data_IF_610980022534
#
_entry.id   IF_610980022534
#
_cell.length_a   1.000
_cell.length_b   1.000
_cell.length_c   1.000
_cell.angle_alpha   90.00
_cell.angle_beta   90.00
_cell.angle_gamma   90.00
#
_symmetry.space_group_name_H-M   'P 1'
#
loop_
_entity.id
_entity.type
_entity.pdbx_description
1 polymer ?
2 non-polymer ?
3 non-polymer ?
4 non-polymer ?
5 non-polymer ?
6 water ?
#
# COMPACT_ATOMS: atom_id res chain seq x y z
N UNK A 14 -24.38 4.15 0.08
CA UNK A 14 -23.16 3.34 0.10
C UNK A 14 -21.99 4.13 -0.51
N UNK A 15 -20.81 3.55 -0.34
CA UNK A 15 -19.58 4.18 -0.82
C UNK A 15 -19.65 4.52 -2.32
N UNK A 16 -19.20 5.73 -2.67
CA UNK A 16 -19.07 6.16 -4.06
C UNK A 16 -17.59 6.12 -4.42
N UNK A 17 -17.16 5.26 -5.33
CA UNK A 17 -15.71 5.20 -5.66
C UNK A 17 -15.21 6.52 -6.22
N UNK A 18 -14.07 7.03 -5.71
CA UNK A 18 -13.41 8.18 -6.36
C UNK A 18 -13.04 7.87 -7.81
N UNK A 19 -12.79 8.93 -8.60
CA UNK A 19 -12.28 8.72 -9.94
C UNK A 19 -10.94 8.01 -9.95
N UNK A 20 -10.71 7.30 -11.04
CA UNK A 20 -9.44 6.57 -11.21
C UNK A 20 -8.24 7.50 -11.43
N UNK A 21 -7.11 7.14 -10.77
CA UNK A 21 -5.85 7.82 -11.01
C UNK A 21 -5.27 7.35 -12.35
N UNK A 22 -4.27 8.08 -12.87
CA UNK A 22 -3.64 7.69 -14.13
C UNK A 22 -2.91 6.36 -14.05
N UNK A 23 -3.00 5.58 -15.14
CA UNK A 23 -2.20 4.38 -15.32
C UNK A 23 -1.36 4.57 -16.55
N UNK A 24 -0.08 4.32 -16.43
CA UNK A 24 0.86 4.40 -17.54
C UNK A 24 1.34 3.02 -17.92
N UNK A 25 1.52 2.83 -19.22
CA UNK A 25 2.01 1.56 -19.79
C UNK A 25 3.23 1.88 -20.64
N UNK A 26 4.38 2.15 -20.00
CA UNK A 26 5.57 2.57 -20.77
C UNK A 26 6.00 1.53 -21.77
N UNK A 27 6.47 2.02 -22.92
CA UNK A 27 7.15 1.14 -23.86
C UNK A 27 8.49 0.70 -23.25
N UNK A 28 9.16 -0.25 -23.93
CA UNK A 28 10.47 -0.66 -23.43
C UNK A 28 11.44 0.52 -23.39
N UNK A 29 11.34 1.44 -24.36
CA UNK A 29 12.20 2.62 -24.37
C UNK A 29 11.93 3.52 -23.17
N UNK A 30 10.66 3.86 -22.92
CA UNK A 30 10.32 4.66 -21.74
C UNK A 30 10.70 3.95 -20.45
N UNK A 31 10.65 2.62 -20.42
CA UNK A 31 10.91 1.87 -19.19
C UNK A 31 12.40 1.80 -18.85
N UNK A 32 13.29 2.38 -19.66
CA UNK A 32 14.73 2.22 -19.41
C UNK A 32 15.17 2.89 -18.12
N UNK A 33 14.64 4.08 -17.80
CA UNK A 33 15.13 4.85 -16.66
C UNK A 33 13.97 5.32 -15.81
N UNK A 34 13.79 4.74 -14.62
CA UNK A 34 12.65 5.13 -13.75
C UNK A 34 12.57 6.61 -13.43
N UNK A 35 13.67 7.24 -12.99
CA UNK A 35 13.56 8.64 -12.59
C UNK A 35 13.24 9.52 -13.77
N UNK A 36 13.78 9.17 -14.95
CA UNK A 36 13.47 9.95 -16.13
C UNK A 36 12.00 9.78 -16.50
N UNK A 37 11.48 8.56 -16.39
CA UNK A 37 10.08 8.36 -16.71
C UNK A 37 9.18 9.08 -15.72
N UNK A 38 9.50 8.99 -14.42
CA UNK A 38 8.65 9.64 -13.41
C UNK A 38 8.73 11.15 -13.58
N UNK A 39 9.89 11.65 -14.00
CA UNK A 39 10.00 13.08 -14.28
C UNK A 39 9.12 13.52 -15.45
N UNK A 40 9.02 12.67 -16.47
CA UNK A 40 8.20 12.99 -17.66
C UNK A 40 6.72 12.92 -17.37
N UNK A 41 6.27 11.99 -16.51
CA UNK A 41 4.83 11.89 -16.23
C UNK A 41 4.39 12.89 -15.19
N UNK A 42 5.32 13.58 -14.53
CA UNK A 42 4.99 14.46 -13.41
C UNK A 42 3.93 15.48 -13.70
N UNK A 43 3.90 16.16 -14.87
CA UNK A 43 2.84 17.16 -15.08
C UNK A 43 1.45 16.61 -14.90
N UNK A 44 1.19 15.33 -15.24
CA UNK A 44 -0.13 14.79 -14.93
C UNK A 44 -0.18 14.17 -13.54
N UNK A 45 0.80 13.30 -13.23
CA UNK A 45 0.68 12.54 -11.99
C UNK A 45 0.76 13.40 -10.71
N UNK A 46 1.45 14.54 -10.76
CA UNK A 46 1.46 15.35 -9.54
C UNK A 46 0.11 16.01 -9.30
N UNK A 47 -0.78 16.10 -10.33
CA UNK A 47 -2.11 16.62 -10.14
C UNK A 47 -3.07 15.59 -9.59
N UNK A 48 -2.65 14.32 -9.50
CA UNK A 48 -3.50 13.28 -8.93
C UNK A 48 -2.90 12.68 -7.67
N UNK A 49 -1.64 13.02 -7.34
CA UNK A 49 -0.97 12.50 -6.12
C UNK A 49 -0.37 11.12 -6.29
N UNK A 50 -1.14 10.21 -6.85
CA UNK A 50 -0.68 8.85 -7.07
C UNK A 50 -0.88 8.48 -8.54
N UNK A 51 -0.05 7.55 -8.99
CA UNK A 51 -0.26 6.98 -10.32
C UNK A 51 0.17 5.52 -10.30
N UNK A 52 -0.28 4.77 -11.30
CA UNK A 52 0.04 3.35 -11.42
C UNK A 52 0.85 3.17 -12.69
N UNK A 53 1.85 2.29 -12.62
CA UNK A 53 2.74 2.06 -13.74
C UNK A 53 2.77 0.55 -14.00
N UNK A 54 2.33 0.15 -15.21
CA UNK A 54 2.36 -1.24 -15.64
C UNK A 54 3.61 -1.50 -16.46
N UNK A 55 4.53 -2.35 -16.01
CA UNK A 55 5.72 -2.61 -16.80
C UNK A 55 5.37 -3.36 -18.08
N UNK A 56 6.28 -3.38 -19.01
CA UNK A 56 6.08 -4.14 -20.25
C UNK A 56 5.75 -5.60 -19.93
N UNK A 57 4.96 -6.23 -20.82
CA UNK A 57 4.39 -7.54 -20.56
C UNK A 57 5.47 -8.56 -20.20
N UNK A 58 6.61 -8.49 -20.87
CA UNK A 58 7.69 -9.44 -20.65
C UNK A 58 8.55 -9.13 -19.44
N UNK A 59 8.29 -8.06 -18.68
CA UNK A 59 9.09 -7.79 -17.48
C UNK A 59 8.46 -8.48 -16.28
N UNK A 60 9.08 -9.60 -15.83
CA UNK A 60 8.52 -10.44 -14.76
C UNK A 60 9.61 -10.91 -13.80
N UNK A 61 9.93 -10.10 -12.79
CA UNK A 61 10.94 -10.51 -11.81
C UNK A 61 10.51 -11.73 -11.03
N UNK A 62 11.47 -12.62 -10.74
CA UNK A 62 11.18 -13.74 -9.83
C UNK A 62 10.97 -13.21 -8.44
N UNK A 63 10.35 -14.03 -7.60
CA UNK A 63 10.14 -13.66 -6.20
C UNK A 63 11.28 -14.22 -5.38
N UNK A 64 11.98 -13.36 -4.64
CA UNK A 64 13.30 -13.73 -4.12
C UNK A 64 13.41 -13.74 -2.60
N UNK A 65 12.30 -13.68 -1.86
CA UNK A 65 12.42 -13.78 -0.40
C UNK A 65 12.74 -15.21 -0.01
N UNK A 66 13.32 -15.35 1.19
CA UNK A 66 13.64 -16.66 1.76
C UNK A 66 12.37 -17.28 2.33
N UNK A 67 11.61 -17.99 1.47
CA UNK A 67 10.25 -18.42 1.80
C UNK A 67 10.23 -19.47 2.91
N UNK A 68 11.23 -20.34 2.94
CA UNK A 68 11.25 -21.41 3.93
C UNK A 68 11.24 -20.85 5.35
N UNK A 69 12.02 -19.79 5.59
CA UNK A 69 12.20 -19.24 6.92
C UNK A 69 11.32 -18.02 7.21
N UNK A 70 10.52 -17.57 6.23
CA UNK A 70 9.76 -16.34 6.41
C UNK A 70 8.71 -16.54 7.49
N UNK A 71 8.88 -15.87 8.62
CA UNK A 71 7.97 -16.01 9.75
C UNK A 71 7.73 -14.64 10.36
N UNK A 72 6.52 -14.41 10.85
CA UNK A 72 6.25 -13.08 11.39
C UNK A 72 5.01 -13.13 12.25
N UNK A 73 4.88 -12.11 13.14
CA UNK A 73 3.69 -11.90 13.92
C UNK A 73 3.04 -10.61 13.45
N UNK A 74 1.94 -10.69 12.69
CA UNK A 74 1.31 -9.49 12.14
C UNK A 74 0.60 -8.74 13.24
N UNK A 75 0.32 -7.46 12.96
CA UNK A 75 -0.36 -6.64 13.96
C UNK A 75 -1.87 -6.72 13.78
N UNK A 76 -2.58 -6.65 14.89
CA UNK A 76 -4.04 -6.70 14.82
C UNK A 76 -4.59 -5.32 14.47
N UNK A 77 -5.56 -5.29 13.56
CA UNK A 77 -6.25 -4.07 13.16
C UNK A 77 -7.75 -4.20 13.39
N UNK A 78 -8.29 -3.31 14.22
CA UNK A 78 -9.73 -3.30 14.53
C UNK A 78 -10.36 -2.20 13.69
N UNK A 79 -11.14 -2.59 12.66
CA UNK A 79 -11.53 -1.65 11.60
C UNK A 79 -12.25 -0.44 12.16
N UNK A 80 -13.09 -0.63 13.17
CA UNK A 80 -13.93 0.46 13.67
C UNK A 80 -13.37 1.07 14.96
N UNK A 81 -12.06 0.98 15.20
CA UNK A 81 -11.53 1.42 16.51
C UNK A 81 -11.79 2.90 16.78
N UNK A 82 -11.81 3.78 15.76
CA UNK A 82 -12.05 5.19 16.09
C UNK A 82 -13.52 5.45 16.37
N UNK A 83 -14.41 4.87 15.55
CA UNK A 83 -15.83 5.00 15.81
C UNK A 83 -16.17 4.49 17.20
N UNK A 84 -15.54 3.40 17.60
CA UNK A 84 -15.85 2.78 18.89
C UNK A 84 -15.49 3.68 20.08
N UNK A 85 -14.73 4.75 19.88
CA UNK A 85 -14.45 5.69 20.99
C UNK A 85 -15.77 6.34 21.39
N UNK A 95 -7.56 -3.85 26.48
CA UNK A 95 -6.39 -3.95 25.64
C UNK A 95 -5.98 -5.38 25.30
N UNK A 96 -6.90 -6.33 25.47
CA UNK A 96 -6.61 -7.75 25.32
C UNK A 96 -7.51 -8.43 24.30
N UNK A 97 -8.09 -7.68 23.35
CA UNK A 97 -9.10 -8.21 22.43
C UNK A 97 -8.64 -9.48 21.73
N UNK A 98 -7.64 -9.36 20.85
CA UNK A 98 -7.08 -10.51 20.15
C UNK A 98 -5.74 -10.91 20.80
N UNK A 99 -5.08 -11.90 20.18
CA UNK A 99 -3.86 -12.47 20.75
C UNK A 99 -3.10 -13.16 19.61
N UNK A 100 -2.23 -12.40 18.91
CA UNK A 100 -1.87 -12.70 17.52
C UNK A 100 -0.93 -13.91 17.42
N UNK A 101 -1.29 -14.86 16.55
CA UNK A 101 -0.42 -15.95 16.21
C UNK A 101 0.82 -15.46 15.45
N UNK A 102 1.86 -16.27 15.54
CA UNK A 102 2.94 -16.25 14.56
C UNK A 102 2.55 -17.10 13.35
N UNK A 103 2.92 -16.61 12.17
CA UNK A 103 2.62 -17.30 10.93
C UNK A 103 3.88 -17.49 10.09
N UNK A 104 3.78 -18.43 9.15
CA UNK A 104 4.62 -18.44 7.96
C UNK A 104 3.86 -17.79 6.80
N UNK A 105 4.52 -17.56 5.69
CA UNK A 105 3.78 -17.06 4.56
C UNK A 105 2.65 -17.96 4.18
N UNK A 106 2.92 -19.25 4.20
CA UNK A 106 1.90 -20.22 3.86
C UNK A 106 0.77 -20.19 4.88
N UNK A 107 1.09 -20.19 6.19
CA UNK A 107 -0.02 -20.31 7.11
C UNK A 107 -0.81 -19.00 7.20
N UNK A 108 -0.16 -17.86 6.96
CA UNK A 108 -0.92 -16.61 6.89
C UNK A 108 -1.84 -16.61 5.68
N UNK A 109 -1.36 -17.15 4.56
CA UNK A 109 -2.20 -17.20 3.38
C UNK A 109 -3.43 -18.08 3.58
N UNK A 110 -3.27 -19.22 4.27
CA UNK A 110 -4.40 -20.09 4.56
C UNK A 110 -5.41 -19.35 5.44
N UNK A 111 -4.89 -18.66 6.48
CA UNK A 111 -5.76 -17.86 7.35
C UNK A 111 -6.48 -16.79 6.53
N UNK A 112 -5.76 -16.11 5.64
CA UNK A 112 -6.33 -14.96 4.95
C UNK A 112 -7.43 -15.40 4.00
N UNK A 113 -7.16 -16.48 3.27
CA UNK A 113 -8.13 -16.97 2.30
C UNK A 113 -9.37 -17.55 3.00
N UNK A 114 -9.17 -18.31 4.07
CA UNK A 114 -10.30 -18.78 4.86
C UNK A 114 -11.13 -17.61 5.39
N UNK A 115 -10.48 -16.54 5.88
CA UNK A 115 -11.24 -15.40 6.37
C UNK A 115 -12.14 -14.84 5.29
N UNK A 116 -11.56 -14.57 4.13
CA UNK A 116 -12.30 -13.85 3.10
C UNK A 116 -13.40 -14.72 2.49
N UNK A 117 -13.08 -15.97 2.19
CA UNK A 117 -14.11 -16.85 1.61
C UNK A 117 -15.24 -17.10 2.61
N UNK A 118 -14.94 -17.18 3.92
CA UNK A 118 -16.01 -17.29 4.92
C UNK A 118 -16.83 -16.00 5.03
N UNK A 119 -16.15 -14.84 4.98
CA UNK A 119 -16.83 -13.56 5.13
C UNK A 119 -17.84 -13.34 4.00
N UNK A 120 -17.42 -13.58 2.77
CA UNK A 120 -18.28 -13.33 1.62
C UNK A 120 -19.04 -14.56 1.13
N UNK A 121 -18.80 -15.74 1.70
CA UNK A 121 -19.47 -16.99 1.24
C UNK A 121 -19.27 -17.25 -0.26
N UNK A 122 -18.05 -17.05 -0.74
CA UNK A 122 -17.74 -17.35 -2.12
C UNK A 122 -16.24 -17.50 -2.25
N UNK A 123 -15.77 -18.08 -3.37
CA UNK A 123 -14.32 -18.22 -3.54
C UNK A 123 -13.64 -16.87 -3.59
N UNK A 124 -12.42 -16.78 -3.04
CA UNK A 124 -11.83 -15.47 -2.80
C UNK A 124 -11.65 -14.69 -4.09
N UNK A 125 -11.34 -15.38 -5.20
CA UNK A 125 -11.08 -14.67 -6.46
C UNK A 125 -12.37 -14.19 -7.13
N UNK A 126 -13.52 -14.63 -6.65
CA UNK A 126 -14.79 -14.23 -7.21
C UNK A 126 -15.43 -13.03 -6.52
N UNK A 127 -14.84 -12.51 -5.44
CA UNK A 127 -15.50 -11.40 -4.77
C UNK A 127 -15.18 -10.12 -5.54
N UNK A 128 -16.18 -9.38 -6.04
CA UNK A 128 -15.91 -8.12 -6.76
C UNK A 128 -15.06 -7.14 -5.93
N UNK A 129 -14.11 -6.47 -6.59
CA UNK A 129 -13.29 -5.47 -5.87
C UNK A 129 -14.15 -4.36 -5.34
N UNK A 130 -15.24 -4.00 -6.06
CA UNK A 130 -16.13 -2.96 -5.59
C UNK A 130 -16.86 -3.36 -4.32
N UNK A 131 -17.19 -4.65 -4.17
CA UNK A 131 -17.88 -5.11 -2.98
C UNK A 131 -16.95 -5.09 -1.77
N UNK A 132 -15.71 -5.52 -1.94
CA UNK A 132 -14.78 -5.46 -0.82
C UNK A 132 -14.62 -4.01 -0.38
N UNK A 133 -14.49 -3.09 -1.33
CA UNK A 133 -14.31 -1.67 -1.02
C UNK A 133 -15.51 -1.11 -0.25
N UNK A 134 -16.73 -1.39 -0.74
CA UNK A 134 -17.93 -0.90 -0.07
C UNK A 134 -18.05 -1.48 1.35
N UNK A 135 -17.71 -2.76 1.50
CA UNK A 135 -17.80 -3.42 2.80
C UNK A 135 -16.75 -2.88 3.76
N UNK A 136 -15.55 -2.61 3.25
CA UNK A 136 -14.48 -2.07 4.09
C UNK A 136 -14.92 -0.78 4.74
N UNK A 137 -15.44 0.16 3.93
CA UNK A 137 -15.78 1.46 4.50
C UNK A 137 -17.03 1.37 5.37
N UNK A 138 -17.94 0.45 5.06
CA UNK A 138 -19.07 0.24 5.97
C UNK A 138 -18.56 -0.24 7.34
N UNK A 139 -17.62 -1.18 7.34
CA UNK A 139 -17.11 -1.74 8.59
C UNK A 139 -16.35 -0.70 9.41
N UNK A 140 -15.60 0.18 8.74
CA UNK A 140 -14.82 1.20 9.44
C UNK A 140 -15.73 2.10 10.28
N UNK A 141 -16.94 2.36 9.80
CA UNK A 141 -17.87 3.23 10.53
C UNK A 141 -18.92 2.48 11.32
N UNK A 142 -18.87 1.15 11.37
CA UNK A 142 -19.93 0.37 12.01
C UNK A 142 -19.75 0.25 13.50
N UNK A 143 -20.78 0.62 14.25
CA UNK A 143 -20.81 0.34 15.68
C UNK A 143 -21.35 -1.06 15.98
N UNK A 144 -22.17 -1.62 15.09
CA UNK A 144 -22.90 -2.83 15.40
C UNK A 144 -22.11 -4.10 15.14
N UNK A 145 -21.01 -4.02 14.38
CA UNK A 145 -20.24 -5.17 13.93
C UNK A 145 -18.76 -4.83 14.08
N UNK A 146 -18.00 -5.67 14.79
CA UNK A 146 -16.59 -5.39 15.08
C UNK A 146 -15.78 -6.44 14.32
N UNK A 147 -15.18 -6.03 13.19
CA UNK A 147 -14.35 -6.90 12.38
C UNK A 147 -12.89 -6.61 12.73
N UNK A 148 -12.13 -7.67 12.98
CA UNK A 148 -10.72 -7.57 13.33
C UNK A 148 -9.90 -8.39 12.34
N UNK A 149 -8.86 -7.78 11.76
CA UNK A 149 -7.99 -8.49 10.81
C UNK A 149 -6.55 -8.32 11.25
N UNK A 150 -5.61 -8.88 10.47
CA UNK A 150 -4.20 -8.88 10.81
C UNK A 150 -3.38 -8.45 9.61
N UNK A 151 -2.35 -7.64 9.83
CA UNK A 151 -1.53 -7.17 8.73
C UNK A 151 -0.05 -7.43 9.02
N UNK A 152 0.65 -8.10 8.10
CA UNK A 152 2.09 -8.23 8.29
C UNK A 152 2.79 -7.02 7.75
N UNK A 153 2.77 -5.94 8.52
CA UNK A 153 3.17 -4.63 7.99
C UNK A 153 4.56 -4.28 8.48
N UNK A 154 5.31 -3.55 7.63
CA UNK A 154 6.60 -2.94 8.05
C UNK A 154 7.58 -4.02 8.45
N UNK A 155 7.65 -5.07 7.63
CA UNK A 155 8.65 -6.09 7.82
C UNK A 155 9.90 -5.66 7.05
N UNK A 156 11.07 -5.61 7.71
CA UNK A 156 12.23 -5.10 6.97
C UNK A 156 12.70 -6.09 5.91
N UNK A 157 13.09 -5.58 4.73
CA UNK A 157 13.72 -6.44 3.73
C UNK A 157 15.05 -7.03 4.22
N UNK A 158 15.62 -6.52 5.30
CA UNK A 158 16.84 -7.12 5.83
C UNK A 158 16.59 -8.48 6.48
N UNK A 159 15.37 -8.72 6.97
CA UNK A 159 15.07 -9.91 7.77
C UNK A 159 15.15 -11.19 6.94
N UNK A 160 14.39 -11.25 5.85
CA UNK A 160 14.38 -12.43 5.01
C UNK A 160 14.71 -12.07 3.56
N UNK A 161 15.21 -10.88 3.33
CA UNK A 161 15.53 -10.50 1.97
C UNK A 161 14.40 -9.69 1.34
N UNK A 162 14.77 -8.97 0.29
CA UNK A 162 13.79 -8.30 -0.54
C UNK A 162 13.06 -9.33 -1.40
N UNK A 163 11.85 -8.96 -1.87
CA UNK A 163 11.21 -9.80 -2.87
C UNK A 163 11.85 -9.74 -4.23
N UNK A 164 12.65 -8.70 -4.50
CA UNK A 164 13.48 -8.63 -5.70
C UNK A 164 14.81 -9.35 -5.49
N UNK A 165 15.33 -9.96 -6.54
CA UNK A 165 16.71 -10.49 -6.46
C UNK A 165 17.73 -9.37 -6.27
N UNK A 166 18.75 -9.67 -5.46
CA UNK A 166 19.78 -8.69 -5.10
C UNK A 166 21.12 -9.41 -5.17
N UNK A 167 22.11 -8.72 -5.75
CA UNK A 167 23.47 -9.24 -5.86
C UNK A 167 24.27 -8.95 -4.59
N UNK A 168 23.81 -9.49 -3.47
CA UNK A 168 24.57 -9.43 -2.22
C UNK A 168 25.14 -10.79 -1.81
N UNK A 169 25.01 -11.83 -2.64
CA UNK A 169 25.57 -13.16 -2.40
C UNK A 169 24.94 -13.85 -1.20
N UNK A 170 23.68 -13.52 -0.88
CA UNK A 170 22.94 -14.24 0.14
C UNK A 170 22.07 -15.35 -0.45
N UNK A 171 21.54 -15.14 -1.64
CA UNK A 171 20.78 -16.15 -2.38
C UNK A 171 21.35 -16.26 -3.78
N UNK A 172 21.14 -17.43 -4.39
CA UNK A 172 21.55 -17.63 -5.77
C UNK A 172 20.69 -16.76 -6.70
N UNK A 173 21.34 -16.21 -7.71
CA UNK A 173 20.70 -15.51 -8.82
C UNK A 173 20.90 -16.36 -10.06
N UNK A 174 19.82 -16.81 -10.67
CA UNK A 174 19.95 -17.46 -11.96
C UNK A 174 20.32 -16.43 -13.01
N UNK A 175 20.95 -16.85 -14.11
CA UNK A 175 21.27 -15.88 -15.19
C UNK A 175 20.06 -15.11 -15.71
N UNK A 176 18.91 -15.78 -15.88
CA UNK A 176 17.70 -15.13 -16.35
C UNK A 176 17.17 -14.09 -15.37
N UNK A 177 17.66 -14.12 -14.13
CA UNK A 177 17.21 -13.18 -13.11
C UNK A 177 18.15 -12.01 -12.91
N UNK A 178 19.34 -12.07 -13.49
CA UNK A 178 20.32 -11.02 -13.23
C UNK A 178 19.81 -9.67 -13.72
N UNK A 179 19.09 -9.66 -14.84
CA UNK A 179 18.51 -8.42 -15.36
C UNK A 179 17.66 -7.74 -14.28
N UNK A 180 16.97 -8.53 -13.47
CA UNK A 180 16.09 -7.94 -12.46
C UNK A 180 16.89 -7.45 -11.26
N UNK A 181 18.00 -8.14 -10.93
CA UNK A 181 18.86 -7.68 -9.86
C UNK A 181 19.53 -6.34 -10.20
N UNK A 182 19.71 -6.05 -11.50
CA UNK A 182 20.40 -4.86 -11.95
C UNK A 182 19.44 -3.77 -12.40
N UNK A 183 18.15 -4.05 -12.51
CA UNK A 183 17.17 -3.10 -13.03
C UNK A 183 17.02 -1.87 -12.16
N UNK A 184 16.86 -0.70 -12.80
CA UNK A 184 16.55 0.47 -12.00
C UNK A 184 15.16 0.47 -11.38
N UNK A 185 14.27 -0.45 -11.78
CA UNK A 185 12.94 -0.59 -11.16
C UNK A 185 12.93 -1.58 -10.01
N UNK A 186 14.03 -2.26 -9.79
CA UNK A 186 14.22 -3.02 -8.55
C UNK A 186 14.31 -2.04 -7.39
N UNK A 187 13.43 -2.15 -6.41
CA UNK A 187 13.33 -1.11 -5.38
C UNK A 187 14.61 -0.99 -4.56
N UNK A 188 15.48 -2.00 -4.60
CA UNK A 188 16.77 -1.89 -3.93
C UNK A 188 17.76 -0.99 -4.66
N UNK A 189 17.46 -0.62 -5.91
CA UNK A 189 18.34 0.18 -6.75
C UNK A 189 17.81 1.58 -6.97
N UNK A 190 16.76 1.98 -6.23
CA UNK A 190 16.27 3.35 -6.27
C UNK A 190 17.18 4.27 -5.45
N UNK A 191 17.38 5.51 -5.90
CA UNK A 191 18.22 6.44 -5.14
C UNK A 191 17.50 6.85 -3.85
N UNK A 192 18.21 6.80 -2.74
CA UNK A 192 17.59 7.09 -1.45
C UNK A 192 18.30 8.18 -0.68
N UNK A 193 19.42 8.68 -1.16
CA UNK A 193 20.18 9.67 -0.39
C UNK A 193 19.77 11.09 -0.79
N UNK A 194 19.30 11.87 0.17
CA UNK A 194 18.95 13.25 -0.11
C UNK A 194 20.20 14.12 0.07
N UNK A 195 20.33 15.15 -0.77
CA UNK A 195 21.42 16.10 -0.61
C UNK A 195 21.25 16.92 0.67
N UNK A 196 22.35 17.12 1.38
CA UNK A 196 22.33 17.97 2.58
C UNK A 196 23.73 18.50 2.92
N UNK A 209 18.21 3.00 4.81
CA UNK A 209 17.12 3.23 3.87
C UNK A 209 17.03 2.04 2.89
N UNK A 210 16.23 1.06 3.26
CA UNK A 210 16.01 -0.16 2.48
C UNK A 210 14.51 -0.35 2.32
N UNK A 211 14.09 -1.20 1.40
CA UNK A 211 12.64 -1.42 1.23
C UNK A 211 12.03 -2.15 2.42
N UNK A 212 10.74 -1.91 2.62
CA UNK A 212 9.90 -2.56 3.62
C UNK A 212 8.85 -3.42 2.93
N UNK A 213 8.42 -4.50 3.62
CA UNK A 213 7.51 -5.49 3.08
C UNK A 213 6.17 -5.44 3.80
N UNK A 214 5.12 -5.81 3.06
CA UNK A 214 3.74 -5.76 3.60
C UNK A 214 3.02 -7.03 3.15
N UNK A 215 2.66 -7.90 4.08
CA UNK A 215 1.92 -9.12 3.76
C UNK A 215 0.48 -8.86 4.11
N UNK A 216 -0.40 -8.74 3.10
CA UNK A 216 -1.77 -8.31 3.35
C UNK A 216 -2.77 -9.46 3.41
N UNK A 217 -3.94 -9.17 4.02
CA UNK A 217 -5.15 -10.00 3.88
C UNK A 217 -6.30 -9.05 3.63
N UNK A 218 -7.46 -9.60 3.29
CA UNK A 218 -8.64 -8.80 3.09
C UNK A 218 -8.89 -7.86 4.27
N UNK A 219 -9.05 -6.56 3.96
CA UNK A 219 -9.43 -5.46 4.84
C UNK A 219 -8.23 -4.96 5.65
N UNK A 220 -7.05 -5.58 5.59
CA UNK A 220 -5.88 -4.94 6.21
C UNK A 220 -5.59 -3.62 5.50
N UNK A 221 -5.11 -2.64 6.24
CA UNK A 221 -5.17 -1.29 5.69
C UNK A 221 -4.06 -0.39 6.22
N UNK A 222 -3.92 0.72 5.53
CA UNK A 222 -3.01 1.79 5.94
C UNK A 222 -3.74 3.12 5.90
N UNK A 223 -3.59 3.94 6.97
CA UNK A 223 -4.38 5.18 7.01
C UNK A 223 -3.66 6.32 6.33
N UNK A 224 -4.35 7.47 6.28
CA UNK A 224 -3.86 8.61 5.50
C UNK A 224 -2.54 9.15 6.05
N UNK A 225 -1.56 9.29 5.15
CA UNK A 225 -0.28 9.84 5.59
C UNK A 225 0.49 10.37 4.40
N UNK A 226 1.49 11.19 4.71
CA UNK A 226 2.54 11.52 3.76
C UNK A 226 3.87 10.95 4.29
N UNK A 227 4.87 10.94 3.42
CA UNK A 227 6.16 10.38 3.80
C UNK A 227 7.01 11.36 4.59
N UNK A 228 7.93 10.80 5.37
CA UNK A 228 8.98 11.63 5.97
C UNK A 228 9.67 12.49 4.91
N UNK A 229 9.96 13.76 5.28
CA UNK A 229 10.64 14.71 4.39
C UNK A 229 9.86 14.97 3.10
N UNK A 230 8.57 14.69 3.11
CA UNK A 230 7.72 14.82 1.92
C UNK A 230 8.27 14.02 0.73
N UNK A 231 8.86 12.85 1.03
CA UNK A 231 9.50 12.06 -0.02
C UNK A 231 8.51 11.49 -1.03
N UNK A 232 9.00 11.26 -2.24
CA UNK A 232 8.35 10.30 -3.14
C UNK A 232 8.37 8.89 -2.51
N UNK A 233 7.39 8.05 -2.89
CA UNK A 233 7.57 6.63 -2.62
C UNK A 233 7.18 5.79 -3.84
N UNK A 234 7.76 4.60 -3.92
CA UNK A 234 7.40 3.64 -4.97
C UNK A 234 7.06 2.33 -4.31
N UNK A 235 6.04 1.66 -4.85
CA UNK A 235 5.42 0.51 -4.23
C UNK A 235 5.24 -0.55 -5.30
N UNK A 236 5.65 -1.79 -5.04
CA UNK A 236 5.46 -2.86 -6.02
C UNK A 236 4.68 -4.02 -5.40
N UNK A 237 3.67 -4.49 -6.10
CA UNK A 237 2.91 -5.67 -5.65
C UNK A 237 3.51 -6.92 -6.30
N UNK A 238 4.26 -7.68 -5.49
CA UNK A 238 4.92 -8.88 -6.01
C UNK A 238 3.94 -9.93 -6.49
N UNK A 239 2.88 -10.18 -5.71
CA UNK A 239 1.93 -11.22 -6.05
C UNK A 239 0.71 -11.06 -5.15
N UNK A 240 -0.36 -11.77 -5.51
CA UNK A 240 -1.59 -11.81 -4.73
C UNK A 240 -2.70 -10.90 -5.25
N UNK A 241 -3.73 -10.76 -4.41
CA UNK A 241 -4.92 -10.00 -4.77
C UNK A 241 -4.60 -8.51 -4.72
N UNK A 242 -5.41 -7.66 -5.35
CA UNK A 242 -5.04 -6.24 -5.46
C UNK A 242 -4.95 -5.50 -4.15
N UNK A 243 -4.19 -4.42 -4.21
CA UNK A 243 -4.12 -3.42 -3.13
C UNK A 243 -4.88 -2.20 -3.63
N UNK A 244 -5.90 -1.77 -2.89
CA UNK A 244 -6.71 -0.63 -3.31
C UNK A 244 -6.17 0.64 -2.67
N UNK A 245 -5.97 1.69 -3.49
CA UNK A 245 -5.31 2.91 -3.03
C UNK A 245 -6.25 4.11 -3.19
N UNK A 246 -6.03 5.10 -2.33
CA UNK A 246 -6.63 6.43 -2.48
C UNK A 246 -5.51 7.45 -2.35
N UNK A 247 -5.54 8.47 -3.22
CA UNK A 247 -4.48 9.49 -3.21
C UNK A 247 -5.06 10.87 -3.36
N UNK A 248 -4.37 11.84 -2.76
CA UNK A 248 -4.73 13.25 -2.80
C UNK A 248 -3.53 14.03 -3.33
N UNK A 249 -3.68 14.85 -4.37
CA UNK A 249 -2.55 15.63 -4.87
C UNK A 249 -2.04 16.61 -3.84
N UNK A 250 -0.75 16.88 -3.92
CA UNK A 250 -0.12 17.77 -2.93
C UNK A 250 -0.72 19.16 -2.89
N UNK A 251 -1.28 19.66 -4.00
CA UNK A 251 -1.88 20.99 -3.91
C UNK A 251 -3.06 21.03 -2.97
N UNK A 252 -3.60 19.87 -2.58
CA UNK A 252 -4.73 19.82 -1.66
C UNK A 252 -4.31 19.29 -0.30
N UNK A 253 -3.01 19.25 0.00
CA UNK A 253 -2.58 18.75 1.31
C UNK A 253 -3.16 19.54 2.46
N UNK A 254 -3.19 20.88 2.34
CA UNK A 254 -3.70 21.68 3.44
C UNK A 254 -5.17 21.53 3.60
N UNK A 255 -5.88 21.33 2.49
CA UNK A 255 -7.31 21.10 2.58
C UNK A 255 -7.57 19.82 3.35
N UNK A 256 -6.82 18.77 3.04
CA UNK A 256 -7.07 17.51 3.73
C UNK A 256 -6.78 17.66 5.21
N UNK A 257 -5.71 18.38 5.54
CA UNK A 257 -5.34 18.52 6.95
C UNK A 257 -6.39 19.32 7.70
N UNK A 258 -7.02 20.28 7.04
CA UNK A 258 -8.08 21.06 7.67
C UNK A 258 -9.31 20.19 7.92
N UNK A 259 -9.69 19.33 6.96
CA UNK A 259 -10.84 18.45 7.19
C UNK A 259 -10.53 17.49 8.33
N UNK A 260 -9.31 17.00 8.37
CA UNK A 260 -8.92 16.10 9.46
C UNK A 260 -9.10 16.76 10.82
N UNK A 261 -8.61 17.99 10.95
CA UNK A 261 -8.74 18.69 12.24
C UNK A 261 -10.20 18.93 12.61
N UNK A 262 -11.03 19.30 11.64
CA UNK A 262 -12.45 19.48 11.88
C UNK A 262 -13.12 18.20 12.36
N UNK A 263 -12.75 17.06 11.81
CA UNK A 263 -13.53 15.83 12.01
C UNK A 263 -12.82 14.73 12.76
N UNK A 264 -11.51 14.77 12.89
CA UNK A 264 -10.84 13.76 13.68
C UNK A 264 -11.20 13.92 15.15
N UNK A 265 -11.17 12.81 15.91
CA UNK A 265 -11.39 12.92 17.37
C UNK A 265 -10.51 14.00 17.97
N UNK A 266 -11.09 14.77 18.90
CA UNK A 266 -10.36 15.89 19.50
C UNK A 266 -9.10 15.40 20.20
N UNK A 267 -9.23 14.34 21.02
CA UNK A 267 -8.08 13.79 21.75
C UNK A 267 -6.88 13.57 20.85
N UNK A 268 -7.12 13.28 19.58
CA UNK A 268 -6.03 13.03 18.67
C UNK A 268 -5.76 14.24 17.79
N UNK A 269 -6.68 15.21 17.74
CA UNK A 269 -6.53 16.34 16.82
C UNK A 269 -5.33 17.21 17.21
N UNK A 270 -5.16 17.44 18.52
CA UNK A 270 -4.07 18.21 19.10
C UNK A 270 -2.71 17.54 19.02
N UNK A 271 -2.65 16.27 18.60
CA UNK A 271 -1.39 15.54 18.53
C UNK A 271 -0.53 16.01 17.36
N UNK A 272 0.80 15.94 17.50
CA UNK A 272 1.69 16.24 16.37
C UNK A 272 1.37 15.32 15.19
N UNK A 273 1.65 15.82 13.97
CA UNK A 273 1.31 15.06 12.76
C UNK A 273 1.87 13.65 12.75
N UNK A 274 3.11 13.48 13.23
CA UNK A 274 3.76 12.17 13.14
C UNK A 274 3.14 11.14 14.08
N UNK A 275 2.34 11.57 15.05
CA UNK A 275 1.55 10.63 15.84
C UNK A 275 0.11 10.55 15.35
N UNK A 276 -0.46 11.71 14.98
CA UNK A 276 -1.83 11.69 14.47
C UNK A 276 -1.92 10.77 13.26
N UNK A 277 -0.86 10.70 12.44
CA UNK A 277 -0.87 9.83 11.27
C UNK A 277 -0.97 8.34 11.57
N UNK A 278 -0.85 7.93 12.84
CA UNK A 278 -1.09 6.54 13.18
C UNK A 278 -2.57 6.21 13.20
N UNK A 279 -3.44 7.23 13.28
CA UNK A 279 -4.88 7.04 13.47
C UNK A 279 -5.71 7.97 12.57
N UNK A 280 -5.16 8.36 11.44
CA UNK A 280 -5.90 9.24 10.51
C UNK A 280 -6.72 8.42 9.51
N UNK A 281 -7.67 7.60 9.99
CA UNK A 281 -8.53 6.86 9.07
C UNK A 281 -9.73 7.74 8.74
N UNK A 282 -10.02 7.88 7.43
CA UNK A 282 -11.14 8.73 7.02
C UNK A 282 -11.67 8.24 5.69
N UNK A 283 -12.97 8.02 5.64
CA UNK A 283 -13.66 7.64 4.40
C UNK A 283 -13.40 8.65 3.29
N UNK A 284 -12.90 8.22 2.13
CA UNK A 284 -12.65 9.17 1.03
C UNK A 284 -13.85 10.02 0.68
N UNK A 285 -15.08 9.51 0.83
CA UNK A 285 -16.25 10.33 0.51
C UNK A 285 -16.40 11.53 1.44
N UNK A 286 -15.99 11.41 2.70
CA UNK A 286 -15.99 12.58 3.59
C UNK A 286 -15.08 13.66 3.03
N UNK A 287 -13.84 13.29 2.66
CA UNK A 287 -12.93 14.27 2.06
C UNK A 287 -13.56 14.88 0.81
N UNK A 288 -14.16 14.04 -0.03
CA UNK A 288 -14.72 14.52 -1.29
C UNK A 288 -15.85 15.50 -1.03
N UNK A 289 -16.70 15.22 -0.03
CA UNK A 289 -17.78 16.14 0.29
C UNK A 289 -17.26 17.50 0.71
N UNK A 290 -16.09 17.54 1.35
CA UNK A 290 -15.47 18.78 1.75
C UNK A 290 -14.57 19.38 0.68
N UNK A 291 -14.67 18.92 -0.56
CA UNK A 291 -14.02 19.56 -1.68
C UNK A 291 -12.60 19.11 -1.92
N UNK A 292 -12.16 18.04 -1.25
CA UNK A 292 -10.79 17.53 -1.41
C UNK A 292 -10.76 16.59 -2.61
N UNK A 293 -9.88 16.78 -3.59
CA UNK A 293 -9.80 15.82 -4.71
C UNK A 293 -9.19 14.53 -4.22
N UNK A 294 -9.84 13.41 -4.55
CA UNK A 294 -9.34 12.08 -4.20
C UNK A 294 -9.40 11.23 -5.45
N UNK A 295 -8.32 10.46 -5.70
CA UNK A 295 -8.26 9.49 -6.78
C UNK A 295 -8.02 8.10 -6.22
N UNK A 296 -8.48 7.09 -6.95
CA UNK A 296 -8.34 5.72 -6.45
C UNK A 296 -7.63 4.88 -7.50
N UNK A 297 -7.15 3.69 -7.08
CA UNK A 297 -6.76 2.67 -8.07
C UNK A 297 -6.73 1.32 -7.39
N UNK A 298 -6.93 0.24 -8.17
CA UNK A 298 -6.59 -1.09 -7.70
C UNK A 298 -5.24 -1.47 -8.31
N UNK A 299 -4.25 -1.63 -7.47
CA UNK A 299 -2.94 -2.09 -7.92
C UNK A 299 -2.93 -3.61 -7.98
N UNK A 300 -2.65 -4.19 -9.16
CA UNK A 300 -2.67 -5.64 -9.31
C UNK A 300 -1.24 -6.15 -9.30
N UNK A 301 -1.11 -7.46 -9.14
CA UNK A 301 0.20 -8.06 -9.08
C UNK A 301 1.04 -7.66 -10.29
N UNK A 302 2.29 -7.33 -9.99
CA UNK A 302 3.22 -6.90 -11.02
C UNK A 302 3.14 -5.44 -11.42
N UNK A 303 2.30 -4.62 -10.76
CA UNK A 303 2.17 -3.19 -11.05
C UNK A 303 2.81 -2.35 -9.94
N UNK A 304 3.31 -1.17 -10.34
CA UNK A 304 3.89 -0.18 -9.43
C UNK A 304 2.87 0.90 -9.11
N UNK A 305 2.96 1.44 -7.89
CA UNK A 305 2.27 2.69 -7.56
C UNK A 305 3.32 3.68 -7.09
N UNK A 306 3.33 4.87 -7.68
CA UNK A 306 4.22 5.96 -7.26
C UNK A 306 3.39 6.99 -6.55
N UNK A 307 3.88 7.45 -5.40
CA UNK A 307 3.27 8.58 -4.71
C UNK A 307 4.21 9.79 -4.81
N UNK A 308 3.63 10.92 -5.11
CA UNK A 308 4.42 12.15 -5.34
C UNK A 308 4.62 12.90 -4.02
N UNK A 309 5.54 13.89 -3.99
CA UNK A 309 5.88 14.55 -2.72
C UNK A 309 4.66 15.20 -2.10
N UNK A 310 4.46 14.91 -0.81
CA UNK A 310 3.37 15.50 -0.03
C UNK A 310 1.99 15.12 -0.59
N UNK A 311 1.90 13.99 -1.27
CA UNK A 311 0.60 13.44 -1.70
C UNK A 311 0.08 12.50 -0.64
N UNK A 312 -1.00 12.88 0.04
CA UNK A 312 -1.55 11.99 1.08
C UNK A 312 -2.10 10.73 0.42
N UNK A 313 -1.91 9.59 1.09
CA UNK A 313 -2.45 8.35 0.54
C UNK A 313 -2.86 7.41 1.67
N UNK A 314 -3.76 6.49 1.29
CA UNK A 314 -4.28 5.48 2.22
C UNK A 314 -4.78 4.33 1.37
N UNK A 315 -5.09 3.21 2.02
CA UNK A 315 -5.60 2.11 1.18
C UNK A 315 -5.89 0.88 2.01
N UNK A 316 -6.29 -0.17 1.31
CA UNK A 316 -6.50 -1.47 1.99
C UNK A 316 -6.27 -2.58 0.99
N UNK A 317 -6.11 -3.81 1.52
CA UNK A 317 -5.84 -4.96 0.65
C UNK A 317 -7.11 -5.77 0.40
N UNK A 318 -7.29 -6.17 -0.87
CA UNK A 318 -8.44 -6.98 -1.25
C UNK A 318 -8.37 -8.42 -0.77
N UNK A 319 -7.18 -8.91 -0.46
CA UNK A 319 -6.97 -10.30 -0.08
C UNK A 319 -5.48 -10.54 0.14
N UNK A 320 -5.11 -11.80 0.20
CA UNK A 320 -3.74 -12.22 0.49
C UNK A 320 -2.79 -11.71 -0.57
N UNK A 321 -1.79 -10.92 -0.17
CA UNK A 321 -0.88 -10.37 -1.17
C UNK A 321 0.44 -10.01 -0.50
N UNK A 322 1.38 -9.55 -1.33
CA UNK A 322 2.74 -9.28 -0.84
C UNK A 322 3.28 -8.07 -1.56
N UNK A 323 3.58 -6.99 -0.83
CA UNK A 323 4.02 -5.73 -1.41
C UNK A 323 5.38 -5.32 -0.84
N UNK A 324 6.10 -4.47 -1.62
CA UNK A 324 7.40 -3.95 -1.18
C UNK A 324 7.37 -2.47 -1.51
N UNK A 325 7.90 -1.66 -0.59
CA UNK A 325 7.83 -0.20 -0.77
C UNK A 325 9.11 0.47 -0.32
N UNK A 326 9.45 1.60 -0.94
CA UNK A 326 10.61 2.37 -0.47
C UNK A 326 10.39 3.83 -0.80
N UNK A 327 10.93 4.73 0.05
CA UNK A 327 10.97 6.16 -0.29
C UNK A 327 12.18 6.42 -1.16
N UNK A 328 12.06 7.30 -2.17
CA UNK A 328 13.20 7.56 -3.03
C UNK A 328 13.34 9.05 -3.24
N UNK A 329 14.55 9.45 -3.70
CA UNK A 329 14.97 10.84 -3.88
C UNK A 329 15.22 11.09 -5.36
N UNK A 330 14.92 12.31 -5.83
CA UNK A 330 15.10 12.66 -7.24
C UNK A 330 16.23 13.68 -7.40
#
# INVERSE_FOLDING_TARGET
HNMAGVGPGGYAAEFVPPPECPVFEPSWEEFTDPLSFIGRIRPLAEKTGICKIRPPKDWQPPFACEVKSFRFTPRVQRLNELEAMTRVRPREAFGFEQAVREYTLQSFGEMADNFKSDYFNMPVHMVPTELVEKEFWRLVSSIEEDVIVEYGADISSKDFGSGFPVKDGRRKILPEEEEYALSGWNLNNMPVLEQSVLAHINVDISGMKVPWLYVGMCFSSFCWHIEDHWSYSINYLHWGEPKTWYGVPSHAAEQLEEVMRELAPELFESQPDLLHQLVTIMNPNVLMEHGVPVYRTNQCAGEFVVTFPRAYHSGFNQGYNFAEAVNFCT
#
